data_IF_743512520393
#
_entry.id   IF_743512520393
#
_cell.length_a   1.000
_cell.length_b   1.000
_cell.length_c   1.000
_cell.angle_alpha   90.00
_cell.angle_beta   90.00
_cell.angle_gamma   90.00
#
_symmetry.space_group_name_H-M   'P 1'
#
loop_
_entity.id
_entity.type
_entity.pdbx_description
1 polymer ?
#
# COMPACT_ATOMS: atom_id res chain seq x y z
N UNK A 1 -26.80 15.50 -17.06
CA UNK A 1 -25.73 15.03 -15.76
C UNK A 1 -25.75 13.94 -16.09
N UNK A 2 -24.85 13.01 -17.09
CA UNK A 2 -23.92 11.80 -16.78
C UNK A 2 -23.21 11.03 -15.82
N UNK A 3 -23.97 10.34 -14.67
CA UNK A 3 -23.02 9.83 -14.07
C UNK A 3 -22.14 8.59 -14.84
N UNK A 4 -20.86 8.80 -15.14
CA UNK A 4 -19.79 7.81 -15.70
C UNK A 4 -20.39 7.19 -14.48
N UNK A 5 -20.72 6.02 -14.30
CA UNK A 5 -20.58 5.19 -13.10
C UNK A 5 -19.48 4.27 -13.04
N UNK A 6 -18.87 4.69 -11.70
CA UNK A 6 -17.52 4.32 -11.62
C UNK A 6 -17.68 2.31 -11.57
N UNK A 7 -17.03 1.63 -12.19
CA UNK A 7 -17.25 -0.01 -12.12
C UNK A 7 -16.75 -0.12 -10.39
N UNK A 8 -17.24 -1.44 -10.12
CA UNK A 8 -16.69 -1.83 -8.57
C UNK A 8 -15.67 -2.34 -8.62
N UNK A 9 -14.85 -3.03 -9.39
CA UNK A 9 -13.07 -2.96 -9.24
C UNK A 9 -12.42 -1.56 -9.46
N UNK A 10 -12.51 -0.51 -9.71
CA UNK A 10 -12.07 0.58 -9.78
C UNK A 10 -12.28 1.26 -8.35
N UNK A 11 -13.47 1.11 -7.55
CA UNK A 11 -14.02 0.97 -6.54
C UNK A 11 -12.82 0.96 -5.33
N UNK A 12 -12.55 -0.81 -5.12
CA UNK A 12 -11.79 -1.15 -4.93
C UNK A 12 -10.53 -0.82 -4.70
N UNK A 13 -9.89 -0.58 -5.66
CA UNK A 13 -8.84 -0.07 -5.53
C UNK A 13 -8.31 0.84 -4.86
N UNK A 14 -9.77 1.78 -4.67
CA UNK A 14 -9.62 2.84 -4.24
C UNK A 14 -9.53 2.88 -2.67
N UNK A 15 -10.04 1.79 -2.52
CA UNK A 15 -10.18 1.82 -0.92
C UNK A 15 -8.82 1.32 -0.39
N UNK A 16 -8.69 0.01 -1.08
CA UNK A 16 -7.11 -0.50 -0.74
C UNK A 16 -6.41 0.69 -0.93
N UNK A 17 -5.84 1.81 -1.73
CA UNK A 17 -4.95 2.94 -1.81
C UNK A 17 -5.25 3.51 -0.83
N UNK A 18 -6.38 3.94 -0.28
CA UNK A 18 -6.55 4.88 1.02
C UNK A 18 -6.18 4.08 2.44
N UNK A 19 -6.34 2.78 2.21
CA UNK A 19 -5.79 2.22 3.35
C UNK A 19 -3.69 2.02 3.53
N UNK A 20 -3.31 1.75 2.58
CA UNK A 20 -1.81 1.66 2.28
C UNK A 20 -1.54 2.94 2.75
N UNK A 21 -1.97 3.99 2.30
CA UNK A 21 -1.59 5.56 2.52
C UNK A 21 -1.59 5.87 4.23
N UNK A 22 -2.98 5.58 4.59
CA UNK A 22 -2.85 5.66 6.19
C UNK A 22 -1.89 5.05 6.83
N UNK A 23 -1.55 3.69 5.73
CA UNK A 23 -0.81 2.71 6.87
C UNK A 23 0.53 3.16 6.64
N UNK A 24 1.03 3.72 5.73
CA UNK A 24 2.58 4.36 5.48
C UNK A 24 2.67 5.83 6.54
N UNK A 25 1.19 6.51 7.14
CA UNK A 25 1.58 7.19 8.48
C UNK A 25 1.95 6.06 9.95
N UNK A 26 1.45 5.03 10.22
CA UNK A 26 1.28 4.49 11.39
C UNK A 26 2.32 4.01 11.38
N UNK A 27 2.88 3.23 12.49
CA UNK A 27 4.12 2.37 13.16
C UNK A 27 4.12 1.08 11.86
N UNK A 28 5.11 1.03 11.52
CA UNK A 28 5.69 -0.18 10.84
C UNK A 28 6.51 -1.23 11.73
N UNK A 29 7.06 -0.36 12.37
CA UNK A 29 7.38 -1.08 13.74
C UNK A 29 7.65 -0.16 15.07
N UNK A 30 7.72 -0.63 16.34
CA UNK A 30 7.95 -0.50 17.69
C UNK A 30 8.69 -0.94 18.32
N UNK A 31 9.73 -0.73 18.79
CA UNK A 31 10.81 -1.71 20.06
C UNK A 31 10.67 -0.60 20.83
N UNK A 32 10.71 -1.54 22.39
CA UNK A 32 10.69 -0.52 23.89
C UNK A 32 9.80 0.15 24.08
N UNK A 33 9.26 0.14 25.42
CA UNK A 33 8.19 0.57 26.26
C UNK A 33 7.05 -0.39 26.55
N UNK A 34 7.56 -1.50 26.59
CA UNK A 34 6.21 -2.86 27.30
C UNK A 34 6.71 -2.83 28.70
N UNK A 35 8.29 -2.14 29.79
CA UNK A 35 8.18 -2.59 30.56
C UNK A 35 8.86 -1.53 31.53
N UNK A 36 8.63 -0.30 31.25
CA UNK A 36 9.22 0.84 31.70
C UNK A 36 10.84 1.40 32.00
N UNK A 37 11.50 0.10 31.07
CA UNK A 37 12.51 0.71 31.45
C UNK A 37 13.38 1.39 30.17
N UNK A 38 12.98 1.65 28.89
CA UNK A 38 13.48 1.89 27.42
C UNK A 38 12.18 2.73 26.84
N UNK A 39 12.43 3.86 26.55
CA UNK A 39 11.24 4.45 25.41
C UNK A 39 11.15 3.89 24.32
N UNK A 40 10.04 3.99 23.67
CA UNK A 40 9.60 3.39 22.69
C UNK A 40 10.28 4.43 21.61
N UNK A 41 10.44 3.23 20.79
CA UNK A 41 11.55 4.07 19.46
C UNK A 41 10.70 3.09 17.95
N UNK A 42 9.66 4.34 17.41
CA UNK A 42 9.01 3.97 16.44
C UNK A 42 8.72 4.49 15.06
N UNK A 43 9.36 4.16 14.23
CA UNK A 43 9.28 4.61 12.72
C UNK A 43 8.05 3.50 11.93
N UNK A 44 7.60 4.58 10.71
CA UNK A 44 6.72 4.70 9.63
C UNK A 44 7.60 4.21 8.22
N UNK A 45 6.82 3.94 7.49
CA UNK A 45 7.16 4.05 6.16
C UNK A 45 7.91 4.67 5.59
N UNK A 46 7.70 6.17 6.02
CA UNK A 46 8.46 7.98 5.08
C UNK A 46 9.50 8.15 6.14
N UNK A 47 9.88 7.23 7.29
CA UNK A 47 11.23 7.85 8.19
C UNK A 47 12.03 8.03 7.22
N UNK A 48 12.54 7.73 6.13
CA UNK A 48 14.06 7.34 5.20
C UNK A 48 14.90 6.94 6.13
N UNK A 49 14.80 5.97 7.24
CA UNK A 49 16.10 5.00 7.71
C UNK A 49 16.30 4.17 7.28
N UNK A 50 17.25 3.45 7.34
CA UNK A 50 18.12 1.74 6.85
C UNK A 50 17.40 0.66 6.74
N UNK A 51 15.65 1.09 7.58
CA UNK A 51 14.80 -0.67 7.51
C UNK A 51 13.99 -0.46 6.60
N UNK A 52 13.58 1.00 6.45
CA UNK A 52 12.09 0.78 5.67
C UNK A 52 12.67 2.02 4.06
N UNK A 53 13.85 1.57 3.73
CA UNK A 53 13.72 2.96 2.53
C UNK A 53 12.67 2.86 1.12
N UNK A 54 12.65 1.24 0.98
CA UNK A 54 11.53 0.99 0.42
C UNK A 54 10.01 1.48 0.85
N UNK A 55 9.97 1.55 1.52
CA UNK A 55 8.46 2.06 2.00
C UNK A 55 7.33 3.51 1.44
N UNK A 56 8.33 4.37 1.16
CA UNK A 56 8.02 5.54 0.50
C UNK A 56 7.84 4.98 -0.90
N UNK A 57 8.28 3.97 -1.80
CA UNK A 57 7.70 3.76 -2.86
C UNK A 57 5.79 2.61 -2.83
N UNK A 58 6.19 2.32 -1.66
CA UNK A 58 4.57 2.04 -1.39
C UNK A 58 3.67 2.68 -1.19
N UNK A 59 4.11 3.84 -0.53
CA UNK A 59 2.87 5.04 -0.50
C UNK A 59 2.52 5.95 -2.24
N UNK A 60 3.98 6.04 -3.03
CA UNK A 60 4.23 6.62 -4.46
C UNK A 60 2.64 5.19 -5.14
N UNK A 61 3.31 4.24 -4.81
CA UNK A 61 2.09 3.59 -6.17
C UNK A 61 0.86 3.45 -5.51
N UNK A 62 0.14 4.14 -4.02
CA UNK A 62 -0.79 3.96 -3.31
C UNK A 62 -1.13 5.27 -4.37
N UNK A 63 -0.66 6.18 -4.23
CA UNK A 63 -1.06 7.73 -4.64
C UNK A 63 -1.28 7.44 -6.27
N UNK A 64 -0.62 6.69 -7.21
CA UNK A 64 -0.86 6.30 -8.25
C UNK A 64 -2.28 5.72 -8.68
N UNK A 65 -2.38 4.72 -7.72
CA UNK A 65 -3.66 3.83 -7.59
C UNK A 65 -4.89 4.95 -7.46
N UNK A 66 -4.48 6.31 -6.86
CA UNK A 66 -5.91 7.34 -6.61
C UNK A 66 -5.91 8.41 -7.60
N UNK A 67 -4.39 8.08 -8.15
CA UNK A 67 -4.18 9.40 -9.26
C UNK A 67 -5.37 8.81 -10.69
N UNK A 68 -5.00 7.45 -10.86
CA UNK A 68 -5.76 6.97 -11.61
C UNK A 68 -7.40 6.86 -11.26
N UNK A 69 -7.62 7.06 -10.68
CA UNK A 69 -8.86 6.73 -9.91
C UNK A 69 -9.99 8.50 -10.34
N UNK A 70 -8.54 9.44 -10.02
CA UNK A 70 -9.28 10.63 -10.34
C UNK A 70 -8.90 10.89 -11.68
N UNK A 71 -8.30 10.85 -12.25
CA UNK A 71 -7.92 11.28 -13.32
C UNK A 71 -9.29 11.24 -14.79
N UNK A 72 -9.77 9.88 -14.48
CA UNK A 72 -11.00 10.25 -15.73
C UNK A 72 -12.05 11.39 -15.14
N UNK A 73 -11.77 11.77 -13.76
CA UNK A 73 -12.78 12.89 -13.45
C UNK A 73 -12.25 14.36 -14.00
N UNK A 74 -10.45 14.47 -13.76
CA UNK A 74 -10.23 15.40 -14.17
C UNK A 74 -9.99 16.28 -15.71
N UNK A 75 -9.49 14.75 -16.68
CA UNK A 75 -9.16 14.95 -17.87
C UNK A 75 -10.96 15.11 -18.74
N UNK A 76 -12.06 14.85 -18.09
CA UNK A 76 -13.16 15.64 -18.87
C UNK A 76 -13.36 14.26 -20.24
N UNK A 77 -13.34 14.65 -21.24
CA UNK A 77 -14.17 13.92 -21.99
C UNK A 77 -13.04 13.02 -23.08
N UNK A 78 -11.46 13.46 -22.91
CA UNK A 78 -10.44 13.24 -23.81
C UNK A 78 -10.24 11.50 -23.15
N UNK A 79 -10.22 10.46 -24.18
CA UNK A 79 -9.84 9.34 -23.60
C UNK A 79 -8.30 9.15 -23.41
N UNK A 80 -7.85 8.95 -22.04
CA UNK A 80 -6.27 9.10 -21.78
C UNK A 80 -5.72 6.68 -21.86
N UNK A 81 -4.98 7.19 -22.65
CA UNK A 81 -4.20 5.72 -22.69
C UNK A 81 -3.72 5.25 -21.12
N UNK A 82 -3.84 5.84 -20.25
CA UNK A 82 -3.79 5.41 -18.99
C UNK A 82 -5.14 4.62 -18.06
N UNK A 83 -6.37 5.22 -19.09
CA UNK A 83 -7.50 4.66 -18.71
C UNK A 83 -7.41 2.97 -18.25
N UNK A 84 -6.65 2.15 -19.14
CA UNK A 84 -6.46 0.81 -18.97
C UNK A 84 -6.39 0.17 -18.00
N UNK A 85 -6.61 -1.30 -18.05
CA UNK A 85 -6.61 -1.66 -16.72
C UNK A 85 -5.53 -2.21 -16.49
N UNK A 86 -4.22 -2.02 -17.86
CA UNK A 86 -2.93 -2.38 -17.41
C UNK A 86 -2.25 -1.16 -16.09
N UNK A 87 -2.45 -0.27 -16.40
CA UNK A 87 -2.20 0.94 -15.46
C UNK A 87 -2.46 1.08 -13.64
N UNK A 88 -3.43 0.14 -13.46
CA UNK A 88 -4.14 -0.44 -12.82
C UNK A 88 -3.12 -1.67 -11.64
N UNK A 89 -3.28 -2.53 -12.83
CA UNK A 89 -2.30 -3.70 -12.76
C UNK A 89 -0.96 -3.50 -12.37
N UNK A 90 -0.30 -2.47 -12.63
CA UNK A 90 1.09 -1.84 -12.71
C UNK A 90 1.36 -0.92 -11.34
N UNK A 91 0.49 -0.32 -10.86
CA UNK A 91 0.10 0.43 -9.84
C UNK A 91 0.19 -0.32 -8.70
N UNK A 92 -0.76 -1.23 -8.57
CA UNK A 92 -0.86 -2.76 -7.51
C UNK A 92 0.22 -3.67 -7.93
N UNK A 93 0.97 -4.05 -8.85
CA UNK A 93 2.26 -4.47 -8.93
C UNK A 93 3.54 -4.15 -8.43
N UNK A 94 3.76 -2.65 -8.74
CA UNK A 94 4.45 -1.39 -7.89
C UNK A 94 4.70 -1.87 -6.37
N UNK A 95 3.02 -1.43 -6.42
CA UNK A 95 2.96 -1.61 -4.94
C UNK A 95 3.09 -2.73 -3.87
N UNK A 96 2.74 -4.21 -5.00
CA UNK A 96 2.98 -5.39 -4.12
C UNK A 96 4.93 -5.40 -3.63
N UNK A 97 5.23 -5.27 -4.94
CA UNK A 97 7.17 -5.85 -5.08
C UNK A 97 7.64 -4.72 -4.16
N UNK A 98 7.34 -3.30 -4.02
CA UNK A 98 7.53 -2.32 -2.57
C UNK A 98 7.32 -2.49 -1.55
N UNK A 99 6.34 -3.34 -1.43
CA UNK A 99 5.94 -4.12 0.02
C UNK A 99 6.61 -4.91 0.41
N UNK A 100 6.99 -5.93 -0.85
CA UNK A 100 7.83 -7.48 -0.19
C UNK A 100 8.98 -6.60 -0.55
N UNK A 101 9.70 -5.95 -0.98
CA UNK A 101 11.08 -5.42 -0.84
C UNK A 101 11.23 -4.77 0.60
N UNK A 102 10.16 -4.38 0.67
CA UNK A 102 10.20 -3.45 2.38
C UNK A 102 10.54 -4.59 3.86
N UNK A 103 9.48 -6.01 3.44
CA UNK A 103 9.88 -6.90 4.36
C UNK A 103 10.86 -7.89 3.99
N UNK A 104 11.77 -7.89 2.96
CA UNK A 104 13.45 -8.42 2.82
C UNK A 104 14.11 -7.49 3.02
N UNK A 105 14.34 -5.94 3.40
CA UNK A 105 14.55 -4.92 4.02
C UNK A 105 14.76 -5.15 5.43
N UNK A 106 13.81 -5.75 5.93
CA UNK A 106 13.50 -6.00 7.52
C UNK A 106 13.68 -7.26 7.85
N UNK A 107 13.77 -8.50 7.18
CA UNK A 107 14.53 -9.35 7.53
C UNK A 107 16.16 -9.27 7.02
N UNK A 108 16.73 -9.14 6.50
CA UNK A 108 18.12 -8.78 6.11
C UNK A 108 18.32 -8.07 6.79
N UNK A 109 17.60 -6.87 7.36
CA UNK A 109 18.32 -6.38 8.58
C UNK A 109 18.38 -6.62 9.98
N UNK A 110 17.79 -7.93 10.31
CA UNK A 110 17.49 -8.26 11.46
C UNK A 110 16.55 -8.30 12.43
N UNK A 111 15.35 -7.26 11.85
CA UNK A 111 14.43 -6.43 12.35
C UNK A 111 13.15 -7.61 12.69
N UNK A 112 13.36 -8.92 12.13
CA UNK A 112 12.65 -9.78 12.17
C UNK A 112 12.74 -10.60 13.59
N UNK A 113 14.36 -10.53 14.12
CA UNK A 113 14.55 -11.80 14.93
C UNK A 113 15.31 -11.32 16.24
N UNK A 114 15.36 -9.97 16.19
CA UNK A 114 16.18 -9.30 17.07
C UNK A 114 15.25 -8.94 18.47
N UNK A 115 15.17 -9.76 19.22
CA UNK A 115 14.32 -9.79 20.76
C UNK A 115 13.92 -11.15 20.97
N UNK A 116 13.34 -11.01 22.15
CA UNK A 116 12.56 -12.04 23.16
C UNK A 116 11.25 -11.88 22.71
N UNK A 117 10.55 -11.33 21.41
CA UNK A 117 9.20 -11.05 21.16
C UNK A 117 9.68 -10.91 19.45
N UNK A 118 9.07 -11.27 19.10
CA UNK A 118 9.18 -10.72 16.94
C UNK A 118 8.06 -9.24 17.06
N UNK A 119 9.11 -8.72 16.11
CA UNK A 119 8.89 -7.16 15.68
C UNK A 119 7.54 -7.27 14.58
N UNK A 120 7.03 -8.08 14.44
CA UNK A 120 5.73 -7.83 13.42
C UNK A 120 4.54 -8.28 13.68
N UNK A 121 4.62 -8.77 15.15
CA UNK A 121 3.03 -8.46 15.88
C UNK A 121 2.30 -7.19 15.32
N UNK A 122 0.94 -7.42 15.08
CA UNK A 122 0.20 -6.62 14.84
C UNK A 122 -0.03 -5.49 15.23
N UNK A 123 0.29 -5.73 17.55
CA UNK A 123 0.54 -4.37 18.24
C UNK A 123 1.50 -4.00 18.37
N UNK A 124 2.31 -4.43 17.33
CA UNK A 124 3.76 -3.74 17.42
C UNK A 124 3.99 -2.91 15.86
N UNK A 125 3.87 -3.74 14.77
CA UNK A 125 3.60 -3.05 13.32
C UNK A 125 2.33 -3.11 13.11
N UNK A 126 1.09 -2.38 13.28
CA UNK A 126 0.09 -2.34 12.72
C UNK A 126 0.13 -1.43 11.59
N UNK A 127 0.92 -0.92 11.52
CA UNK A 127 0.84 0.19 9.91
C UNK A 127 1.72 -1.01 8.32
N UNK A 128 2.32 -1.81 8.90
CA UNK A 128 3.00 -2.76 8.30
C UNK A 128 1.53 -4.05 7.88
N UNK A 129 0.78 -4.63 8.90
CA UNK A 129 -0.19 -4.98 8.69
C UNK A 129 -1.51 -4.55 7.81
N UNK A 130 -1.69 -3.01 8.08
CA UNK A 130 -2.87 -2.32 7.51
C UNK A 130 -2.21 -2.37 5.80
N UNK A 131 -0.96 -1.79 5.82
CA UNK A 131 -0.05 -1.83 4.77
C UNK A 131 -0.27 -3.13 3.51
N UNK A 132 -0.66 -4.20 4.16
CA UNK A 132 -0.30 -5.44 4.19
C UNK A 132 -1.85 -5.42 3.25
N UNK A 133 -2.82 -5.60 3.89
CA UNK A 133 -4.31 -5.31 3.44
C UNK A 133 -4.43 -4.46 2.50
N UNK A 134 -4.19 -3.55 2.69
CA UNK A 134 -4.35 -2.37 1.54
C UNK A 134 -3.79 -2.64 0.32
N UNK A 135 -2.87 -3.35 0.04
CA UNK A 135 -2.10 -3.78 -0.87
C UNK A 135 -2.32 -5.43 -1.22
N UNK A 136 -3.18 -5.99 -0.68
CA UNK A 136 -3.98 -6.81 -1.08
C UNK A 136 -5.10 -6.47 -1.78
N UNK A 137 -5.92 -5.50 -1.13
CA UNK A 137 -6.99 -4.67 -1.58
C UNK A 137 -6.83 -4.53 -2.91
N UNK A 138 -5.79 -3.54 -3.26
CA UNK A 138 -5.54 -2.78 -4.41
C UNK A 138 -5.57 -4.15 -5.34
N UNK A 139 -4.51 -5.00 -5.39
CA UNK A 139 -4.33 -6.01 -6.02
C UNK A 139 -5.78 -6.84 -6.73
N UNK A 140 -6.60 -6.81 -5.39
CA UNK A 140 -7.89 -7.70 -5.88
C UNK A 140 -8.49 -6.76 -7.01
N UNK A 141 -8.77 -5.75 -6.63
CA UNK A 141 -9.66 -4.31 -7.27
C UNK A 141 -9.23 -4.38 -8.62
N UNK A 142 -7.51 -4.21 -8.96
CA UNK A 142 -6.78 -4.71 -10.34
C UNK A 142 -7.52 -5.48 -10.97
N UNK A 143 -7.40 -6.74 -10.37
CA UNK A 143 -7.88 -8.11 -10.98
C UNK A 143 -9.02 -8.02 -11.20
N UNK A 144 -10.24 -7.63 -10.27
CA UNK A 144 -11.76 -7.06 -11.25
C UNK A 144 -11.59 -6.29 -12.17
N UNK A 145 -11.07 -5.19 -12.16
CA UNK A 145 -10.99 -4.78 -13.46
C UNK A 145 -10.61 -5.13 -14.64
N UNK A 146 -9.61 -6.11 -14.46
CA UNK A 146 -9.19 -7.02 -15.63
C UNK A 146 -10.40 -8.17 -15.95
N UNK A 147 -10.69 -8.41 -15.66
CA UNK A 147 -12.34 -9.81 -15.36
C UNK A 147 -13.52 -8.96 -15.46
N UNK A 148 -13.78 -8.08 -15.38
CA UNK A 148 -14.57 -7.06 -15.99
C UNK A 148 -14.39 -6.65 -17.69
N UNK A 149 -13.28 -6.74 -17.86
CA UNK A 149 -12.69 -6.56 -19.54
C UNK A 149 -13.02 -7.74 -20.29
N UNK A 150 -12.27 -8.75 -19.73
CA UNK A 150 -12.85 -10.24 -20.51
C UNK A 150 -13.56 -11.17 -20.47
N UNK A 151 -14.32 -10.95 -20.02
CA UNK A 151 -16.06 -11.46 -19.52
C UNK A 151 -16.70 -10.34 -21.07
N UNK A 152 -17.57 -11.06 -22.08
CA UNK A 152 -18.19 -10.63 -23.16
C UNK A 152 -16.62 -10.20 -24.20
#
# INVERSE_FOLDING_TARGET
MNRRVISRGRRVVGVGAVLVIVACFLPWFRVGGDLGGLPAISSNALAGNQYFGAGIVVFVAALAGLALLALPFAAGAQPLALDRPASFILAAGVGLVAYLACLVQLALNGALLQGTRPLFLPDRAPGLWLAALGVLIMAWGAWQTLSERVGW
#
